data_IF_463160408273
#
_entry.id   IF_463160408273
#
_cell.length_a   1.000
_cell.length_b   1.000
_cell.length_c   1.000
_cell.angle_alpha   90.00
_cell.angle_beta   90.00
_cell.angle_gamma   90.00
#
_symmetry.space_group_name_H-M   'P 1'
#
loop_
_entity.id
_entity.type
_entity.pdbx_description
1 polymer ?
#
# COMPACT_ATOMS: atom_id res chain seq x y z
N UNK A 1 -12.91 20.06 3.99
CA UNK A 1 -13.63 19.35 3.37
C UNK A 1 -13.11 17.46 3.60
N UNK A 2 -13.91 16.50 3.83
CA UNK A 2 -13.75 15.48 4.17
C UNK A 2 -13.10 14.50 3.16
N UNK A 3 -11.75 14.28 3.09
CA UNK A 3 -10.82 13.86 1.99
C UNK A 3 -11.25 12.40 2.33
N UNK A 4 -11.53 11.30 0.80
CA UNK A 4 -11.35 10.09 1.31
C UNK A 4 -10.95 9.31 0.47
N UNK A 5 -10.13 8.11 0.14
CA UNK A 5 -9.54 7.18 -0.73
C UNK A 5 -9.99 7.37 -2.31
N UNK A 6 -9.69 7.10 -3.29
CA UNK A 6 -10.04 7.08 -4.27
C UNK A 6 -10.97 5.62 -4.52
N UNK A 7 -10.85 4.57 -4.18
CA UNK A 7 -11.56 3.36 -4.07
C UNK A 7 -11.49 2.54 -2.97
N UNK A 8 -12.71 2.03 -2.22
CA UNK A 8 -12.32 1.13 -1.22
C UNK A 8 -13.10 -0.31 -2.05
N UNK A 9 -12.36 -1.11 -1.84
CA UNK A 9 -12.74 -2.41 -2.21
C UNK A 9 -12.70 -3.49 -1.44
N UNK A 10 -13.79 -4.28 -0.89
CA UNK A 10 -14.36 -5.46 0.15
C UNK A 10 -13.64 -6.11 -0.46
N UNK A 11 -13.33 -7.32 -0.26
CA UNK A 11 -12.64 -8.50 -0.49
C UNK A 11 -13.14 -9.65 0.57
N UNK A 12 -13.25 -11.05 0.35
CA UNK A 12 -13.35 -11.57 1.26
C UNK A 12 -12.56 -11.80 3.00
N UNK A 13 -11.29 -11.20 2.72
CA UNK A 13 -10.71 -11.38 4.09
C UNK A 13 -9.99 -9.76 4.52
N UNK A 14 -10.43 -8.70 3.35
CA UNK A 14 -9.77 -7.71 3.98
C UNK A 14 -10.53 -6.61 3.17
N UNK A 15 -10.23 -5.03 3.47
CA UNK A 15 -11.13 -4.43 2.45
C UNK A 15 -9.49 -3.61 1.77
N UNK A 16 -9.76 -2.93 0.96
CA UNK A 16 -8.53 -2.23 -0.07
C UNK A 16 -9.04 -0.91 0.08
N UNK A 17 -7.97 0.12 0.59
CA UNK A 17 -8.52 1.63 0.26
C UNK A 17 -7.20 1.30 -0.86
N UNK A 18 -7.63 1.94 -1.85
CA UNK A 18 -7.10 2.37 -2.99
C UNK A 18 -7.07 3.91 -3.51
N UNK A 19 -5.61 4.52 -4.02
CA UNK A 19 -5.25 6.01 -3.70
C UNK A 19 -4.69 6.23 -5.38
N UNK A 20 -4.83 6.55 -6.17
CA UNK A 20 -4.24 6.72 -7.54
C UNK A 20 -3.73 8.33 -7.70
N UNK A 21 -2.36 8.35 -7.76
CA UNK A 21 -1.67 9.43 -8.02
C UNK A 21 -1.04 9.51 -9.71
N UNK A 22 -1.54 10.74 -10.33
CA UNK A 22 -0.92 10.64 -11.41
C UNK A 22 -0.04 11.79 -11.33
N UNK A 23 0.25 12.40 -10.75
CA UNK A 23 1.57 13.43 -10.66
C UNK A 23 2.66 13.41 -9.57
N UNK A 24 3.17 14.18 -9.14
CA UNK A 24 4.09 14.29 -7.89
C UNK A 24 3.71 13.99 -6.78
N UNK A 25 4.09 12.92 -6.01
CA UNK A 25 3.29 12.78 -5.06
C UNK A 25 3.70 13.85 -4.03
N UNK A 26 2.99 14.40 -2.63
CA UNK A 26 3.47 14.98 -1.93
C UNK A 26 3.39 13.96 -0.49
N UNK A 27 4.26 14.09 0.05
CA UNK A 27 4.36 12.67 0.97
C UNK A 27 3.25 12.95 1.89
N UNK A 28 3.38 14.55 2.81
CA UNK A 28 2.78 15.19 3.94
C UNK A 28 1.05 14.96 3.44
N UNK A 29 0.48 14.99 2.03
CA UNK A 29 -0.95 15.18 1.76
C UNK A 29 -1.26 13.92 1.84
N UNK A 30 -0.30 12.40 0.93
CA UNK A 30 -0.57 11.34 0.96
C UNK A 30 -0.73 10.57 2.35
N UNK A 31 0.34 11.34 3.18
CA UNK A 31 -0.20 10.61 4.59
C UNK A 31 -1.42 11.07 5.51
N UNK A 32 -1.50 12.26 5.49
CA UNK A 32 -2.73 13.11 5.91
C UNK A 32 -4.33 12.22 5.04
N UNK A 33 -4.22 11.69 3.83
CA UNK A 33 -5.03 10.93 3.31
C UNK A 33 -5.21 9.57 3.93
N UNK A 34 -4.31 9.63 3.98
CA UNK A 34 -4.28 8.08 4.06
C UNK A 34 -5.18 7.94 5.62
N UNK A 35 -4.68 8.42 6.98
CA UNK A 35 -4.99 9.03 7.85
C UNK A 35 -6.95 9.34 8.46
N UNK A 36 -6.88 10.06 7.19
CA UNK A 36 -8.16 10.94 7.85
C UNK A 36 -8.97 10.22 7.11
N UNK A 37 -9.04 9.25 6.02
CA UNK A 37 -10.17 8.88 5.49
C UNK A 37 -10.17 7.37 6.01
N UNK A 38 -9.34 6.86 6.77
CA UNK A 38 -9.20 5.92 7.64
C UNK A 38 -10.18 6.04 8.66
N UNK A 39 -9.76 7.21 9.64
CA UNK A 39 -10.41 7.75 11.01
C UNK A 39 -12.31 7.88 10.10
N UNK A 40 -12.30 8.54 9.43
CA UNK A 40 -13.74 8.85 8.66
C UNK A 40 -14.55 7.37 8.82
N UNK A 41 -13.67 6.59 8.17
CA UNK A 41 -14.46 5.44 7.17
C UNK A 41 -14.84 4.64 9.14
N UNK A 42 -13.81 4.11 9.85
CA UNK A 42 -13.78 3.64 10.90
C UNK A 42 -15.45 4.65 11.67
N UNK A 43 -15.42 5.29 11.37
CA UNK A 43 -16.36 6.23 12.54
C UNK A 43 -17.68 5.50 11.42
N UNK A 44 -17.92 5.48 10.58
CA UNK A 44 -18.84 5.26 9.67
C UNK A 44 -19.24 3.47 10.00
N UNK A 45 -18.28 2.71 10.09
CA UNK A 45 -18.50 1.53 9.94
C UNK A 45 -18.77 1.08 11.89
N UNK A 46 -18.18 1.84 12.64
CA UNK A 46 -18.55 1.59 14.08
C UNK A 46 -17.54 0.88 14.68
N UNK A 47 -16.20 1.47 13.89
CA UNK A 47 -14.89 0.11 13.97
C UNK A 47 -13.25 0.79 15.27
N UNK A 48 -12.77 0.20 14.96
CA UNK A 48 -11.56 1.19 16.12
C UNK A 48 -10.32 0.97 15.50
N UNK A 49 -9.18 1.19 15.08
CA UNK A 49 -7.95 1.03 14.78
C UNK A 49 -7.39 -0.55 15.22
N UNK A 50 -7.92 -1.20 16.18
CA UNK A 50 -7.73 -2.61 16.25
C UNK A 50 -8.09 -3.26 15.04
N UNK A 51 -9.60 -2.70 14.18
CA UNK A 51 -10.01 -3.67 13.37
C UNK A 51 -9.01 -3.51 12.24
N UNK A 52 -8.60 -1.85 11.60
CA UNK A 52 -7.95 -1.33 10.63
C UNK A 52 -6.78 -2.08 10.32
N UNK A 53 -6.10 -2.63 11.78
CA UNK A 53 -4.55 -3.07 11.41
C UNK A 53 -4.86 -4.66 11.19
N UNK A 54 -5.84 -5.15 10.82
CA UNK A 54 -5.91 -6.32 10.71
C UNK A 54 -6.73 -6.45 9.50
N UNK A 55 -7.61 -5.65 8.95
CA UNK A 55 -8.53 -5.87 7.67
C UNK A 55 -7.94 -5.17 7.07
N UNK A 56 -7.95 -4.15 6.71
CA UNK A 56 -7.51 -3.19 5.67
C UNK A 56 -6.18 -2.67 5.53
N UNK A 57 -6.24 -2.69 3.62
CA UNK A 57 -4.77 -2.57 3.30
C UNK A 57 -4.65 -1.54 2.19
N UNK A 58 -3.97 -0.95 2.83
CA UNK A 58 -3.83 0.71 1.77
C UNK A 58 -3.23 0.82 0.59
N UNK A 59 -3.59 1.08 -0.67
CA UNK A 59 -2.48 0.95 -1.45
C UNK A 59 -2.50 2.35 -2.46
N UNK A 60 -1.56 2.93 -2.83
CA UNK A 60 -0.98 3.59 -3.58
C UNK A 60 -0.81 3.23 -5.36
N UNK A 61 -1.11 3.87 -5.93
CA UNK A 61 -0.76 3.95 -7.41
C UNK A 61 -0.26 4.75 -8.26
N UNK A 62 0.86 5.01 -8.11
CA UNK A 62 2.03 6.03 -8.48
C UNK A 62 2.24 6.13 -9.73
N UNK A 63 2.54 7.58 -10.61
CA UNK A 63 3.34 7.17 -11.67
C UNK A 63 4.99 7.55 -11.33
N UNK A 64 5.23 6.06 -11.74
CA UNK A 64 7.16 5.71 -11.36
C UNK A 64 7.47 7.29 -12.17
N UNK A 65 7.78 7.55 -13.50
CA UNK A 65 8.36 8.45 -13.85
C UNK A 65 8.71 9.88 -13.34
N UNK A 66 7.25 10.44 -12.87
CA UNK A 66 7.49 11.07 -12.11
C UNK A 66 7.72 11.41 -10.18
N UNK A 67 7.90 10.25 -9.90
CA UNK A 67 8.15 9.81 -8.46
C UNK A 67 9.40 8.57 -8.56
N UNK A 68 10.70 8.65 -9.05
CA UNK A 68 11.61 7.91 -9.57
C UNK A 68 11.72 7.17 -7.96
N UNK A 69 12.42 6.14 -8.10
CA UNK A 69 12.79 5.06 -6.68
C UNK A 69 13.72 5.48 -6.44
N UNK A 70 14.24 5.24 -4.87
CA UNK A 70 15.54 5.64 -4.33
C UNK A 70 16.61 5.34 -5.30
N UNK A 71 17.42 5.13 -5.01
CA UNK A 71 18.88 4.54 -5.40
C UNK A 71 19.08 3.60 -5.33
N UNK A 72 18.47 2.54 -4.04
CA UNK A 72 18.76 1.65 -3.25
C UNK A 72 18.00 0.59 -4.29
N UNK A 73 16.61 0.95 -4.06
CA UNK A 73 15.47 0.17 -4.88
C UNK A 73 16.07 0.37 -6.26
N UNK A 74 16.67 1.04 -7.00
CA UNK A 74 16.86 0.90 -8.41
C UNK A 74 18.13 0.24 -8.34
N UNK A 75 18.86 -0.09 -7.90
CA UNK A 75 20.22 -0.96 -7.92
C UNK A 75 19.89 -2.33 -7.81
N UNK A 76 18.97 -2.36 -6.85
CA UNK A 76 18.30 -3.79 -6.21
C UNK A 76 18.76 -4.15 -4.90
N UNK A 77 19.39 -3.17 -4.17
CA UNK A 77 19.54 -3.46 -2.87
C UNK A 77 18.34 -3.79 -2.03
N UNK A 78 17.44 -2.54 -2.29
CA UNK A 78 16.05 -2.47 -1.61
C UNK A 78 15.00 -3.41 -3.28
N UNK A 79 14.10 -4.15 -3.06
CA UNK A 79 13.43 -4.57 -4.04
C UNK A 79 12.03 -4.23 -3.76
N UNK A 80 11.43 -3.67 -4.70
CA UNK A 80 10.35 -3.55 -5.26
C UNK A 80 9.12 -5.29 -5.80
N UNK A 81 10.37 -5.92 -5.70
CA UNK A 81 9.41 -7.23 -6.32
C UNK A 81 10.61 -8.20 -6.15
N UNK A 82 10.31 -9.55 -5.61
CA UNK A 82 11.51 -10.35 -4.83
C UNK A 82 12.38 -10.73 -5.89
N UNK A 83 13.14 -11.19 -5.61
CA UNK A 83 14.33 -11.97 -6.28
C UNK A 83 14.09 -13.03 -6.51
N UNK A 84 14.69 -14.01 -6.71
CA UNK A 84 14.70 -15.60 -6.61
C UNK A 84 15.01 -15.95 -5.46
N UNK A 85 15.80 -15.49 -4.53
CA UNK A 85 16.67 -15.45 -3.19
C UNK A 85 15.15 -15.18 -2.57
N UNK A 86 14.02 -13.83 -2.50
CA UNK A 86 13.59 -13.56 -2.18
C UNK A 86 12.07 -14.34 -1.77
N UNK A 87 12.02 -14.84 -2.98
CA UNK A 87 10.45 -15.98 -3.39
C UNK A 87 11.13 -17.09 -2.16
N UNK A 88 11.83 -17.52 -2.63
CA UNK A 88 12.28 -18.62 -1.25
C UNK A 88 12.15 -18.10 0.27
N UNK A 89 12.47 -16.83 0.27
CA UNK A 89 12.48 -16.60 1.84
C UNK A 89 11.08 -16.20 2.41
N UNK A 90 10.12 -15.67 1.34
CA UNK A 90 8.09 -15.31 1.08
C UNK A 90 7.95 -16.80 1.58
N UNK A 91 7.97 -17.94 0.47
CA UNK A 91 7.57 -19.71 0.95
C UNK A 91 7.98 -19.35 2.15
N UNK A 92 8.97 -19.41 3.05
CA UNK A 92 9.56 -19.45 4.47
C UNK A 92 8.87 -18.37 5.00
N UNK A 93 8.29 -17.94 4.44
CA UNK A 93 7.89 -16.74 5.86
C UNK A 93 8.22 -15.78 6.19
N UNK A 94 9.63 -16.42 5.34
CA UNK A 94 10.78 -14.87 6.06
C UNK A 94 10.65 -13.70 4.32
N UNK A 95 9.90 -13.66 4.04
CA UNK A 95 9.75 -12.77 2.58
C UNK A 95 10.74 -11.30 2.96
N UNK A 96 11.11 -10.98 1.96
CA UNK A 96 11.78 -9.54 2.20
C UNK A 96 10.59 -8.41 2.20
N UNK A 97 10.74 -7.35 2.82
CA UNK A 97 9.99 -6.57 2.64
C UNK A 97 10.08 -5.32 1.43
N UNK A 98 9.04 -5.54 1.18
CA UNK A 98 8.47 -4.60 0.10
C UNK A 98 8.64 -3.40 0.15
N UNK A 99 9.52 -2.48 -0.29
CA UNK A 99 9.74 -0.89 -0.49
C UNK A 99 8.68 -0.48 -0.25
N UNK A 100 8.46 0.63 0.43
CA UNK A 100 7.26 1.41 0.42
C UNK A 100 7.29 2.50 0.89
N UNK A 101 6.98 3.60 -0.46
CA UNK A 101 7.48 5.05 -1.06
C UNK A 101 6.74 6.01 0.26
N UNK A 102 6.99 7.26 0.17
CA UNK A 102 6.46 8.43 0.40
C UNK A 102 5.82 8.38 1.94
N UNK A 103 7.37 7.65 2.74
CA UNK A 103 7.36 7.97 4.62
C UNK A 103 6.05 7.22 4.95
N UNK A 104 5.43 6.54 4.39
CA UNK A 104 4.21 5.65 4.41
C UNK A 104 4.27 3.94 5.13
N UNK A 105 5.93 3.87 5.43
CA UNK A 105 5.91 2.62 6.14
C UNK A 105 5.71 2.47 7.94
N UNK A 106 5.72 3.53 8.24
CA UNK A 106 4.75 3.86 9.68
C UNK A 106 3.44 4.08 9.67
N UNK A 107 2.88 3.96 9.03
CA UNK A 107 1.10 3.62 8.74
C UNK A 107 0.88 2.16 8.45
N UNK A 108 1.91 0.89 8.37
CA UNK A 108 1.57 -0.59 8.13
C UNK A 108 2.22 -0.95 9.73
N UNK A 109 0.48 -1.45 10.37
CA UNK A 109 0.72 -1.95 11.41
C UNK A 109 -0.03 -0.68 12.55
N UNK A 110 0.72 0.54 12.12
CA UNK A 110 0.08 1.86 13.08
C UNK A 110 -1.29 2.12 12.77
N UNK A 111 -1.77 2.23 11.46
CA UNK A 111 -3.31 1.86 10.86
C UNK A 111 -3.60 1.32 10.45
N UNK A 112 -2.61 0.17 9.47
CA UNK A 112 -2.99 -0.55 8.68
C UNK A 112 -2.39 -2.10 8.42
N UNK A 113 -3.22 -3.16 8.06
CA UNK A 113 -2.81 -4.33 8.16
C UNK A 113 -1.36 -4.37 7.15
N UNK A 114 -1.33 -3.85 5.56
CA UNK A 114 -0.56 -3.48 4.62
C UNK A 114 -0.46 -2.53 4.51
N UNK A 115 0.73 -1.53 4.00
CA UNK A 115 0.62 -0.55 2.95
C UNK A 115 1.69 -1.00 1.94
N UNK A 116 0.85 -0.91 0.30
CA UNK A 116 1.71 -1.14 -0.65
C UNK A 116 1.64 0.52 -1.42
N UNK A 117 3.01 0.89 -2.16
CA UNK A 117 3.13 1.31 -3.25
C UNK A 117 3.56 1.20 -4.26
N UNK A 118 2.69 1.09 -5.47
CA UNK A 118 2.76 0.38 -6.58
C UNK A 118 2.90 1.43 -7.95
N UNK A 119 3.99 1.14 -8.68
CA UNK A 119 3.62 1.32 -9.73
C UNK A 119 2.33 1.33 -10.59
N UNK A 120 1.89 1.79 -11.92
CA UNK A 120 0.49 1.37 -12.84
C UNK A 120 0.81 -0.39 -12.81
N UNK A 121 2.10 -0.51 -13.55
CA UNK A 121 2.15 -1.85 -13.77
C UNK A 121 2.46 -2.64 -12.85
N UNK A 122 2.68 -2.85 -11.66
CA UNK A 122 3.04 -3.35 -10.26
C UNK A 122 1.36 -3.48 -9.62
N UNK A 123 0.66 -2.39 -10.00
CA UNK A 123 -0.81 -2.60 -9.15
C UNK A 123 -1.63 -3.58 -10.41
N UNK A 124 -1.41 -4.11 -11.60
CA UNK A 124 -1.85 -4.79 -12.73
C UNK A 124 -1.56 -5.86 -12.01
N UNK A 125 -0.32 -6.33 -12.02
CA UNK A 125 0.18 -7.56 -11.42
C UNK A 125 -0.61 -8.11 -10.28
N UNK A 126 -0.46 -6.73 -9.16
CA UNK A 126 -1.23 -7.42 -7.90
C UNK A 126 -2.70 -7.56 -8.06
N UNK A 127 -3.34 -7.02 -9.06
CA UNK A 127 -4.82 -7.42 -9.41
C UNK A 127 -5.13 -8.58 -10.03
N UNK A 128 -3.87 -9.36 -10.81
CA UNK A 128 -3.65 -10.13 -11.50
C UNK A 128 -3.74 -11.64 -10.23
N UNK A 129 -2.79 -11.28 -9.50
CA UNK A 129 -2.82 -12.00 -8.42
C UNK A 129 -3.79 -12.40 -7.43
N UNK A 130 -4.62 -11.34 -7.49
CA UNK A 130 -6.08 -11.72 -6.74
C UNK A 130 -6.85 -12.54 -6.93
N UNK A 131 -6.84 -12.55 -8.38
CA UNK A 131 -7.75 -12.87 -9.58
C UNK A 131 -7.69 -14.16 -9.59
N UNK A 132 -6.07 -14.73 -9.40
CA UNK A 132 -6.11 -16.06 -9.22
C UNK A 132 -6.21 -16.85 -7.93
N UNK A 133 -5.65 -16.13 -7.09
CA UNK A 133 -5.68 -16.58 -5.72
C UNK A 133 -7.13 -16.54 -5.11
#
# INVERSE_FOLDING_TARGET
AITSVDAIVPLEDRILFVEFKNGQVNNRNIKDKARDSLLVFLEIIGENIAFSRSNIDFIVVYNLEKNPLPRQVQKGQLQETPSRVSIADHFMGKARKEFICFDLERYERLYYRNIHTYSKERFGEYLQALKLG
#
